data_IF_027118388483
#
_entry.id   IF_027118388483
#
_cell.length_a   1.000
_cell.length_b   1.000
_cell.length_c   1.000
_cell.angle_alpha   90.00
_cell.angle_beta   90.00
_cell.angle_gamma   90.00
#
_symmetry.space_group_name_H-M   'P 1'
#
loop_
_entity.id
_entity.type
_entity.pdbx_description
1 polymer ?
2 non-polymer ?
3 non-polymer ?
4 water ?
#
# COMPACT_ATOMS: atom_id res chain seq x y z
N UNK A 101 -15.79 -6.67 -14.87
CA UNK A 101 -14.81 -6.44 -15.92
C UNK A 101 -13.86 -5.32 -15.50
N UNK A 102 -12.61 -5.37 -15.98
CA UNK A 102 -11.57 -4.43 -15.60
C UNK A 102 -11.07 -3.67 -16.81
N UNK A 103 -10.74 -2.39 -16.62
CA UNK A 103 -10.17 -1.56 -17.67
C UNK A 103 -8.73 -1.22 -17.30
N UNK A 104 -7.87 -0.90 -18.26
CA UNK A 104 -6.46 -0.63 -17.94
C UNK A 104 -6.22 0.79 -17.43
N UNK A 105 -5.18 0.91 -16.61
CA UNK A 105 -4.70 2.19 -16.11
C UNK A 105 -3.23 2.30 -16.51
N UNK A 106 -2.94 3.17 -17.49
CA UNK A 106 -1.62 3.23 -18.09
C UNK A 106 -0.95 4.60 -18.00
N UNK A 107 -1.71 5.68 -17.82
CA UNK A 107 -1.16 7.02 -17.70
C UNK A 107 -1.38 7.52 -16.28
N UNK A 108 -0.38 8.23 -15.75
CA UNK A 108 -0.51 8.78 -14.40
C UNK A 108 -1.75 9.66 -14.27
N UNK A 109 -2.16 10.30 -15.36
CA UNK A 109 -3.34 11.15 -15.37
C UNK A 109 -4.60 10.39 -14.96
N UNK A 110 -4.58 9.06 -15.02
CA UNK A 110 -5.71 8.24 -14.61
C UNK A 110 -5.61 7.78 -13.16
N UNK A 111 -4.49 8.00 -12.52
CA UNK A 111 -4.36 7.60 -11.12
C UNK A 111 -5.10 8.60 -10.23
N UNK A 112 -5.83 8.12 -9.23
CA UNK A 112 -6.49 9.04 -8.29
C UNK A 112 -5.48 9.87 -7.52
N UNK A 113 -5.95 10.74 -6.62
CA UNK A 113 -5.01 11.56 -5.85
C UNK A 113 -4.21 10.69 -4.89
N UNK A 114 -4.85 9.69 -4.28
CA UNK A 114 -4.16 8.72 -3.44
C UNK A 114 -4.65 7.31 -3.74
N UNK A 115 -3.73 6.36 -3.58
CA UNK A 115 -3.99 4.94 -3.76
C UNK A 115 -3.57 4.24 -2.47
N UNK A 116 -4.54 3.66 -1.77
CA UNK A 116 -4.34 3.20 -0.40
C UNK A 116 -4.60 1.70 -0.33
N UNK A 117 -3.71 0.97 0.34
CA UNK A 117 -3.93 -0.43 0.66
C UNK A 117 -4.17 -0.55 2.16
N UNK A 118 -5.38 -0.94 2.54
CA UNK A 118 -5.72 -1.09 3.94
C UNK A 118 -5.33 -2.47 4.45
N UNK A 119 -4.85 -2.50 5.68
CA UNK A 119 -4.34 -3.72 6.29
C UNK A 119 -4.20 -3.48 7.79
N UNK A 120 -3.62 -4.44 8.49
CA UNK A 120 -3.38 -4.36 9.93
C UNK A 120 -1.88 -4.29 10.19
N UNK A 121 -1.52 -4.12 11.47
CA UNK A 121 -0.12 -3.87 11.81
C UNK A 121 0.75 -5.11 11.64
N UNK A 122 0.18 -6.31 11.82
CA UNK A 122 0.99 -7.51 11.64
C UNK A 122 1.31 -7.75 10.17
N UNK A 123 0.38 -7.44 9.26
CA UNK A 123 0.65 -7.63 7.85
C UNK A 123 1.65 -6.61 7.32
N UNK A 124 1.60 -5.37 7.81
CA UNK A 124 2.46 -4.33 7.25
C UNK A 124 3.92 -4.59 7.61
N UNK A 125 4.18 -5.27 8.72
CA UNK A 125 5.55 -5.66 9.04
C UNK A 125 6.01 -6.77 8.10
N UNK A 126 5.18 -7.81 7.93
CA UNK A 126 5.47 -8.84 6.94
C UNK A 126 5.64 -8.25 5.55
N UNK A 127 4.82 -7.25 5.21
CA UNK A 127 4.92 -6.63 3.90
C UNK A 127 6.28 -5.97 3.71
N UNK A 128 6.71 -5.19 4.70
CA UNK A 128 7.98 -4.49 4.58
C UNK A 128 9.14 -5.47 4.56
N UNK A 129 9.05 -6.53 5.37
CA UNK A 129 10.18 -7.44 5.49
C UNK A 129 10.31 -8.34 4.26
N UNK A 130 9.19 -8.77 3.67
CA UNK A 130 9.26 -9.56 2.45
C UNK A 130 9.48 -8.71 1.21
N UNK A 131 9.33 -7.40 1.30
CA UNK A 131 9.72 -6.51 0.23
C UNK A 131 8.63 -6.14 -0.75
N UNK A 132 7.42 -6.68 -0.61
CA UNK A 132 6.39 -6.36 -1.58
C UNK A 132 5.01 -6.60 -1.00
N UNK A 133 4.05 -5.82 -1.47
CA UNK A 133 2.63 -6.11 -1.18
C UNK A 133 2.25 -7.08 -2.30
N UNK A 134 1.87 -8.30 -1.94
CA UNK A 134 1.61 -9.36 -2.94
C UNK A 134 0.12 -9.67 -3.03
N UNK A 135 -0.36 -10.10 -4.21
CA UNK A 135 -1.78 -10.40 -4.40
C UNK A 135 -2.31 -11.51 -3.47
N UNK A 136 -1.45 -12.43 -3.05
CA UNK A 136 -1.83 -13.52 -2.12
C UNK A 136 -2.91 -14.41 -2.76
N UNK A 137 -4.02 -14.62 -2.06
CA UNK A 137 -5.13 -15.46 -2.59
C UNK A 137 -5.63 -14.90 -3.92
N UNK A 138 -5.89 -13.61 -3.98
CA UNK A 138 -6.44 -13.00 -5.21
C UNK A 138 -5.36 -12.92 -6.28
N UNK A 139 -5.73 -12.49 -7.48
CA UNK A 139 -4.75 -12.39 -8.59
C UNK A 139 -4.16 -10.98 -8.62
N UNK A 140 -4.70 -10.08 -7.81
CA UNK A 140 -4.20 -8.68 -7.80
C UNK A 140 -4.22 -8.09 -6.40
N UNK A 141 -3.38 -7.08 -6.17
CA UNK A 141 -3.43 -6.35 -4.88
C UNK A 141 -4.58 -5.35 -4.98
N UNK A 142 -5.46 -5.35 -3.98
CA UNK A 142 -6.64 -4.47 -4.00
C UNK A 142 -6.27 -3.12 -3.38
N UNK A 143 -6.63 -2.04 -4.04
CA UNK A 143 -6.26 -0.68 -3.58
C UNK A 143 -7.49 0.22 -3.62
N UNK A 144 -7.65 1.03 -2.58
CA UNK A 144 -8.80 1.94 -2.49
C UNK A 144 -8.39 3.34 -2.92
N UNK A 145 -9.13 3.98 -3.84
CA UNK A 145 -8.87 5.35 -4.22
C UNK A 145 -9.15 6.23 -3.00
N UNK A 146 -8.49 7.38 -2.91
CA UNK A 146 -8.66 8.23 -1.75
C UNK A 146 -8.87 9.69 -2.08
N UNK A 157 -12.43 -0.58 1.85
CA UNK A 157 -11.48 -1.33 2.67
C UNK A 157 -12.18 -2.04 3.81
N UNK A 158 -11.54 -3.09 4.33
CA UNK A 158 -12.09 -3.80 5.48
C UNK A 158 -12.19 -2.85 6.66
N UNK A 159 -13.32 -2.92 7.37
CA UNK A 159 -13.57 -2.01 8.49
C UNK A 159 -12.52 -2.15 9.58
N UNK A 160 -11.93 -3.34 9.70
CA UNK A 160 -10.90 -3.64 10.72
C UNK A 160 -9.49 -3.23 10.28
N UNK A 161 -9.36 -2.51 9.17
CA UNK A 161 -8.04 -2.09 8.68
C UNK A 161 -7.55 -0.84 9.43
N UNK A 162 -6.50 -0.99 10.24
CA UNK A 162 -5.95 0.12 11.04
C UNK A 162 -4.61 0.59 10.46
N UNK A 163 -4.18 0.03 9.33
CA UNK A 163 -2.92 0.46 8.67
C UNK A 163 -3.22 0.83 7.23
N UNK A 164 -2.67 1.94 6.77
CA UNK A 164 -2.95 2.45 5.44
C UNK A 164 -1.64 2.72 4.73
N UNK A 165 -1.40 1.98 3.65
CA UNK A 165 -0.19 2.10 2.85
C UNK A 165 -0.51 2.95 1.63
N UNK A 166 0.12 4.11 1.53
CA UNK A 166 -0.04 4.98 0.37
C UNK A 166 0.98 4.61 -0.69
N UNK A 167 0.51 4.37 -1.90
CA UNK A 167 1.40 4.13 -3.04
C UNK A 167 1.74 5.47 -3.67
N UNK A 168 2.99 5.63 -4.08
CA UNK A 168 3.44 6.90 -4.64
C UNK A 168 3.05 6.98 -6.11
N UNK A 169 1.87 7.54 -6.37
CA UNK A 169 1.36 7.69 -7.72
C UNK A 169 2.17 8.66 -8.57
N UNK A 170 3.21 9.29 -8.02
CA UNK A 170 3.96 10.23 -8.89
C UNK A 170 5.36 9.71 -9.19
N UNK A 171 5.63 8.45 -8.85
CA UNK A 171 6.94 7.88 -9.11
C UNK A 171 7.16 7.74 -10.61
N UNK A 172 8.28 8.25 -11.14
CA UNK A 172 8.56 8.06 -12.58
C UNK A 172 8.54 6.61 -13.01
N UNK A 173 8.79 5.68 -12.09
CA UNK A 173 8.84 4.26 -12.40
C UNK A 173 7.53 3.54 -12.13
N UNK A 174 6.43 4.27 -11.92
CA UNK A 174 5.17 3.65 -11.52
C UNK A 174 4.77 2.54 -12.49
N UNK A 175 4.60 2.88 -13.76
CA UNK A 175 4.09 1.92 -14.74
C UNK A 175 5.18 1.04 -15.32
N UNK A 176 6.43 1.17 -14.86
CA UNK A 176 7.47 0.20 -15.15
C UNK A 176 7.55 -0.87 -14.08
N UNK A 177 6.83 -0.69 -12.99
CA UNK A 177 6.85 -1.56 -11.84
C UNK A 177 5.54 -2.30 -11.62
N UNK A 178 4.42 -1.66 -11.92
CA UNK A 178 3.10 -2.24 -11.71
C UNK A 178 2.34 -2.29 -13.03
N UNK A 179 1.58 -3.37 -13.21
CA UNK A 179 0.49 -3.41 -14.17
C UNK A 179 -0.79 -3.10 -13.40
N UNK A 180 -1.53 -2.10 -13.85
CA UNK A 180 -2.62 -1.51 -13.09
C UNK A 180 -3.95 -1.65 -13.81
N UNK A 181 -5.00 -1.93 -13.05
CA UNK A 181 -6.35 -2.01 -13.57
C UNK A 181 -7.31 -1.30 -12.65
N UNK A 182 -8.54 -1.17 -13.13
CA UNK A 182 -9.61 -0.52 -12.40
C UNK A 182 -10.90 -1.23 -12.75
N UNK A 183 -11.65 -1.64 -11.73
CA UNK A 183 -12.95 -2.24 -11.95
C UNK A 183 -14.00 -1.15 -12.13
N UNK A 184 -15.16 -1.55 -12.65
CA UNK A 184 -16.20 -0.57 -12.95
C UNK A 184 -16.70 0.13 -11.70
N UNK A 185 -16.55 -0.48 -10.52
CA UNK A 185 -16.94 0.14 -9.26
C UNK A 185 -15.78 0.82 -8.56
N UNK A 186 -14.75 1.23 -9.32
CA UNK A 186 -13.69 2.13 -8.85
C UNK A 186 -12.85 1.51 -7.73
N UNK A 187 -12.41 0.28 -7.95
CA UNK A 187 -11.38 -0.34 -7.12
C UNK A 187 -10.20 -0.65 -8.03
N UNK A 188 -9.00 -0.35 -7.55
CA UNK A 188 -7.80 -0.50 -8.36
C UNK A 188 -7.12 -1.83 -8.04
N UNK A 189 -6.77 -2.55 -9.09
CA UNK A 189 -6.14 -3.88 -8.90
C UNK A 189 -4.75 -3.82 -9.53
N UNK A 190 -3.73 -4.25 -8.79
CA UNK A 190 -2.34 -4.11 -9.30
C UNK A 190 -1.49 -5.36 -9.16
N UNK A 191 -0.39 -5.37 -9.89
CA UNK A 191 0.60 -6.45 -9.76
C UNK A 191 1.35 -6.22 -8.45
N UNK A 192 2.29 -7.10 -8.12
CA UNK A 192 3.06 -6.98 -6.85
C UNK A 192 3.62 -5.57 -6.69
N UNK A 193 3.39 -4.98 -5.53
CA UNK A 193 3.90 -3.61 -5.29
C UNK A 193 5.13 -3.70 -4.41
N UNK A 194 6.31 -3.34 -4.92
CA UNK A 194 7.51 -3.29 -4.07
C UNK A 194 7.41 -2.17 -3.05
N UNK A 195 7.84 -2.48 -1.82
CA UNK A 195 7.77 -1.51 -0.72
C UNK A 195 8.48 -0.21 -1.06
N UNK A 196 9.40 -0.23 -2.02
CA UNK A 196 10.10 0.98 -2.42
C UNK A 196 9.20 1.93 -3.19
N UNK A 197 8.06 1.46 -3.67
CA UNK A 197 7.04 2.30 -4.28
C UNK A 197 6.05 2.85 -3.25
N UNK A 198 6.25 2.55 -1.97
CA UNK A 198 5.36 3.00 -0.91
C UNK A 198 5.68 4.45 -0.57
N UNK A 199 4.67 5.31 -0.64
CA UNK A 199 4.87 6.72 -0.34
C UNK A 199 4.91 7.00 1.16
N UNK A 200 4.05 6.33 1.92
CA UNK A 200 3.83 6.68 3.32
C UNK A 200 2.95 5.61 3.96
N UNK A 201 3.22 5.30 5.22
CA UNK A 201 2.47 4.30 5.97
C UNK A 201 1.82 4.99 7.16
N UNK A 202 0.51 4.98 7.20
CA UNK A 202 -0.25 5.63 8.28
C UNK A 202 -0.88 4.56 9.16
N UNK A 203 -0.65 4.63 10.46
CA UNK A 203 -1.17 3.60 11.40
C UNK A 203 -2.00 4.27 12.47
N UNK A 204 -3.21 3.77 12.71
CA UNK A 204 -3.99 4.29 13.85
C UNK A 204 -3.42 3.56 15.05
N UNK A 205 -2.86 4.30 15.99
CA UNK A 205 -2.15 3.64 17.10
C UNK A 205 -3.06 2.92 18.07
N UNK A 206 -2.62 1.75 18.54
CA UNK A 206 -3.35 1.03 19.61
C UNK A 206 -2.32 0.76 20.71
N UNK A 207 -2.65 1.02 21.98
CA UNK A 207 -1.66 0.89 23.08
C UNK A 207 -1.09 -0.53 23.09
N UNK A 208 -1.86 -1.49 22.62
CA UNK A 208 -1.41 -2.90 22.65
C UNK A 208 -0.28 -3.17 21.65
N UNK A 209 -0.14 -2.35 20.61
CA UNK A 209 0.84 -2.67 19.53
C UNK A 209 2.07 -1.77 19.58
N UNK A 210 2.45 -1.30 20.76
CA UNK A 210 3.56 -0.32 20.84
C UNK A 210 4.88 -0.99 20.45
N UNK A 211 5.05 -2.28 20.68
CA UNK A 211 6.36 -2.88 20.34
C UNK A 211 6.47 -3.03 18.82
N UNK A 212 5.40 -3.51 18.20
CA UNK A 212 5.40 -3.70 16.73
C UNK A 212 5.66 -2.37 16.03
N UNK A 213 5.16 -1.27 16.59
CA UNK A 213 5.29 0.05 15.92
C UNK A 213 6.75 0.48 15.96
N UNK A 214 7.45 0.16 17.05
CA UNK A 214 8.90 0.46 17.13
C UNK A 214 9.59 -0.33 16.03
N UNK A 215 9.24 -1.60 15.87
CA UNK A 215 9.80 -2.40 14.76
C UNK A 215 9.48 -1.70 13.44
N UNK A 216 8.21 -1.37 13.23
CA UNK A 216 7.81 -0.75 11.94
C UNK A 216 8.62 0.52 11.74
N UNK A 217 8.78 1.31 12.80
CA UNK A 217 9.54 2.58 12.70
C UNK A 217 10.94 2.30 12.16
N UNK A 218 11.60 1.25 12.65
CA UNK A 218 13.00 0.96 12.25
C UNK A 218 13.08 0.51 10.79
N UNK A 219 12.26 -0.47 10.41
CA UNK A 219 12.33 -1.03 9.03
C UNK A 219 11.99 0.07 8.03
N UNK A 220 11.02 0.91 8.36
CA UNK A 220 10.59 1.96 7.41
C UNK A 220 11.71 2.99 7.28
N UNK A 221 12.34 3.37 8.40
CA UNK A 221 13.47 4.32 8.36
C UNK A 221 14.62 3.70 7.58
N UNK A 222 14.92 2.43 7.86
CA UNK A 222 15.99 1.71 7.13
C UNK A 222 15.72 1.78 5.62
N UNK A 223 14.46 1.97 5.23
CA UNK A 223 14.10 2.02 3.79
C UNK A 223 13.68 3.44 3.44
N UNK A 224 13.76 4.35 4.41
CA UNK A 224 13.38 5.75 4.17
C UNK A 224 11.92 5.89 3.75
N UNK A 225 11.04 5.08 4.32
CA UNK A 225 9.60 5.22 4.13
C UNK A 225 9.04 5.96 5.34
N UNK A 226 8.40 7.12 5.15
CA UNK A 226 7.89 7.87 6.31
C UNK A 226 6.72 7.16 6.96
N UNK A 227 6.71 7.17 8.28
CA UNK A 227 5.64 6.55 9.06
C UNK A 227 4.93 7.64 9.84
N UNK A 228 3.60 7.63 9.78
CA UNK A 228 2.78 8.60 10.50
C UNK A 228 1.83 7.83 11.40
N UNK A 229 1.92 8.12 12.70
CA UNK A 229 1.02 7.48 13.68
C UNK A 229 -0.04 8.50 14.09
N UNK A 230 -1.31 8.17 13.88
CA UNK A 230 -2.42 9.10 14.18
C UNK A 230 -3.04 8.66 15.51
X LIG B 1 -6.89 -10.22 0.70
X LIG B 1 -6.50 -10.89 -0.56
X LIG B 1 -8.26 -10.41 1.24
X LIG B 1 -5.87 -10.58 1.86
X LIG B 1 -4.46 -10.53 1.62
X LIG B 1 -3.80 -9.95 2.84
X LIG B 1 -2.37 -10.20 2.78
X LIG B 1 -3.95 -8.44 3.00
X LIG B 1 -4.22 -8.13 4.36
X LIG B 1 -2.58 -7.89 2.60
X LIG B 1 -2.33 -6.67 3.25
X LIG B 1 -1.68 -9.03 3.09
X LIG B 1 -0.38 -9.07 2.46
X LIG B 1 -0.05 -8.56 1.24
X LIG B 1 1.20 -8.73 0.93
X LIG B 1 1.74 -9.41 2.00
X LIG B 1 3.03 -9.88 2.27
X LIG B 1 4.06 -9.74 1.45
X LIG B 1 3.23 -10.52 3.44
X LIG B 1 2.20 -10.65 4.28
X LIG B 1 0.95 -10.25 4.13
X LIG B 1 0.78 -9.62 2.96
X LIG B 1 -6.67 -8.65 0.53
X LIG B 1 -7.63 -7.47 0.99
X LIG B 1 -7.34 -6.26 0.19
X LIG B 1 -7.57 -7.38 2.47
X LIG B 1 -9.04 -8.07 0.58
X LIG B 1 -9.65 -7.57 -0.62
X LIG B 1 -11.09 -7.20 -0.35
X LIG B 1 -11.13 -5.84 0.15
X LIG B 1 -11.99 -7.20 -1.58
X LIG B 1 -13.35 -7.36 -1.21
X LIG B 1 -11.69 -5.80 -2.14
X LIG B 1 -12.69 -5.32 -3.02
X LIG B 1 -11.62 -4.97 -0.86
X LIG B 1 -10.70 -3.81 -1.00
X LIG B 1 -9.49 -3.80 -0.36
X LIG B 1 -8.70 -2.66 -0.41
X LIG B 1 -7.55 -2.46 0.55
X LIG B 1 -7.22 -1.33 0.88
X LIG B 1 -6.94 -3.54 1.00
X LIG B 1 -8.98 -1.70 -1.36
X LIG B 1 -10.21 -1.70 -1.98
X LIG B 1 -11.06 -2.76 -1.77
X LIG C 1 -7.30 -9.29 -7.45
X LIG C 1 -7.90 -9.91 -9.43
X LIG C 1 -8.03 -9.98 -8.19
X LIG C 1 -9.06 -10.92 -7.56
X LIG C 1 -10.35 -10.52 -7.91
X LIG C 1 -8.77 -12.32 -8.08
X LIG C 1 -8.80 -12.33 -9.47
X LIG C 1 -9.83 -13.29 -7.59
X LIG C 1 -9.55 -14.08 -6.66
X LIG C 1 -10.97 -13.30 -8.12
#
# INVERSE_FOLDING_TARGET
>A
MRQVLQKDKRDVQLSKALSYLLRHTAVKEKLTIDSNGYTPLKELLSHNRLKTHKCTVDDIHRIVKENDKQRFHIKTLGADEEWICATQGHSIKSIQPSDEVLVPITEASQLPQELIHGTNLQSVIKIIESGAISPMSRNHVHLSPGMLHAKGVISGMRSSSNVYIFIDCHSPLFFQTLKMFRSLNNVYLSSSIPVELIQKVVVKGNLKDEEKLDTLRRILHERNIPLEKI
>B hetero
1 NAD PA O1A O2A O5B C5B C4B O4B C3B O3B C2B O2B C1B N9A C8A N7A C5A C6A N6A N1A C2A N3A C4A O3 PN O1N O2N O5D C5D C4D O4D C3D O3D C2D O2D C1D N1N C2N C3N C7N O7N N7N C4N C5N C6N
>C hetero
1 TAR O1 O11 C1 C2 O2 C3 O3 C4 O4 O41
#
